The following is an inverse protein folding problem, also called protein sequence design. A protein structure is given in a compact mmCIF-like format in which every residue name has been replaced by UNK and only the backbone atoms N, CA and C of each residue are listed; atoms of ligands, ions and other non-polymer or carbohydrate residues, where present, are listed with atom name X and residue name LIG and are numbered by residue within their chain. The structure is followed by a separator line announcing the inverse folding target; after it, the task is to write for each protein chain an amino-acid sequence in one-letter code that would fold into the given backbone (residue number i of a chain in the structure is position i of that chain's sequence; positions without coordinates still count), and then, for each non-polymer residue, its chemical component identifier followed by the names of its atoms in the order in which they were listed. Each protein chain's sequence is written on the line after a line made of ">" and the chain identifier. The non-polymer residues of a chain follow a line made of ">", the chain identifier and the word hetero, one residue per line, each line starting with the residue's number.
data_IF_403013456654
#
_entry.id   IF_403013456654
#
_cell.length_a   1.000
_cell.length_b   1.000
_cell.length_c   1.000
_cell.angle_alpha   90.00
_cell.angle_beta   90.00
_cell.angle_gamma   90.00
#
_symmetry.space_group_name_H-M   'P 1'
#
loop_
_entity.id
_entity.type
_entity.pdbx_description
1 polymer ?
#
# COMPACT_ATOMS: atom_id res chain seq x y z
N UNK A 1 25.81 -7.38 -19.30
CA UNK A 1 24.96 -6.41 -19.26
C UNK A 1 23.73 -7.96 -19.10
N UNK A 2 22.95 -7.92 -18.52
CA UNK A 2 22.01 -9.10 -18.40
C UNK A 2 21.03 -8.43 -18.90
N UNK A 3 20.85 -9.15 -20.07
CA UNK A 3 19.41 -8.32 -20.53
C UNK A 3 17.77 -9.20 -20.03
N UNK A 4 17.28 -7.53 -20.01
CA UNK A 4 16.14 -7.71 -19.78
C UNK A 4 14.87 -8.74 -20.33
N UNK A 5 14.63 -9.55 -19.80
CA UNK A 5 13.65 -10.73 -20.85
C UNK A 5 12.27 -10.38 -19.98
N UNK A 6 11.63 -9.17 -20.79
CA UNK A 6 10.23 -8.67 -20.70
C UNK A 6 9.25 -9.61 -20.15
N UNK A 7 9.09 -10.29 -20.73
CA UNK A 7 8.49 -11.75 -20.75
C UNK A 7 8.20 -11.95 -19.02
N UNK A 8 9.31 -11.61 -18.12
CA UNK A 8 9.27 -12.77 -16.75
C UNK A 8 9.02 -11.10 -15.67
N UNK A 9 9.16 -10.05 -16.55
CA UNK A 9 8.89 -8.86 -15.58
C UNK A 9 7.68 -8.80 -14.64
N UNK A 10 7.72 -8.51 -13.64
CA UNK A 10 6.52 -8.27 -12.97
C UNK A 10 5.12 -7.40 -13.33
N UNK A 11 4.01 -8.20 -13.30
CA UNK A 11 3.00 -7.55 -14.32
C UNK A 11 2.14 -7.00 -13.20
N UNK A 12 1.80 -5.28 -12.83
CA UNK A 12 0.54 -5.21 -11.72
C UNK A 12 -0.73 -5.86 -12.54
N UNK A 13 -1.24 -5.62 -13.72
CA UNK A 13 -1.97 -6.15 -14.15
C UNK A 13 -2.70 -7.55 -14.02
N UNK A 14 -1.71 -8.55 -13.73
CA UNK A 14 -1.80 -10.04 -13.17
C UNK A 14 -1.50 -10.40 -12.36
N UNK A 15 -1.23 -9.31 -11.36
CA UNK A 15 -0.51 -10.20 -10.38
C UNK A 15 -2.02 -10.22 -9.81
N UNK A 16 -2.22 -11.18 -8.35
CA UNK A 16 -3.58 -11.13 -7.65
C UNK A 16 -3.29 -10.95 -5.97
N UNK A 17 -4.22 -10.08 -5.98
CA UNK A 17 -4.66 -9.72 -4.41
C UNK A 17 -5.86 -10.75 -3.74
N UNK A 18 -5.37 -11.42 -2.46
CA UNK A 18 -6.31 -11.94 -2.01
C UNK A 18 -6.38 -11.87 -0.49
N UNK A 19 -7.38 -11.27 0.01
CA UNK A 19 -7.71 -11.72 1.47
C UNK A 19 -7.79 -12.83 2.49
N UNK A 20 -6.95 -13.15 3.16
CA UNK A 20 -6.92 -14.31 3.83
C UNK A 20 -7.82 -14.80 4.98
N UNK A 21 -8.38 -15.52 5.16
CA UNK A 21 -8.90 -15.93 6.19
C UNK A 21 -10.40 -14.41 6.18
N UNK A 22 -11.17 -14.09 4.99
CA UNK A 22 -12.01 -13.35 5.36
C UNK A 22 -13.16 -13.49 6.24
N UNK A 23 -13.56 -12.68 7.28
CA UNK A 23 -14.43 -12.62 8.32
C UNK A 23 -15.88 -11.84 8.15
N UNK A 24 -17.35 -12.13 8.15
CA UNK A 24 -17.94 -11.70 7.72
C UNK A 24 -18.23 -10.24 8.50
N UNK A 25 -17.32 -10.10 9.41
CA UNK A 25 -17.80 -8.72 10.25
C UNK A 25 -16.06 -9.00 10.90
N UNK A 26 -15.22 -7.71 10.72
CA UNK A 26 -13.88 -7.29 11.90
C UNK A 26 -14.34 -6.13 12.57
N UNK A 27 -13.70 -6.32 13.57
CA UNK A 27 -13.61 -5.27 15.14
C UNK A 27 -12.40 -4.47 14.76
N UNK A 28 -12.61 -3.10 15.99
CA UNK A 28 -11.39 -2.54 15.88
C UNK A 28 -10.21 -3.20 16.51
N UNK A 29 -9.21 -3.30 16.00
CA UNK A 29 -7.80 -4.53 16.42
C UNK A 29 -7.60 -5.39 15.90
N UNK A 30 -8.74 -5.94 15.17
CA UNK A 30 -8.69 -7.05 14.15
C UNK A 30 -8.01 -7.07 13.17
N UNK A 31 -6.73 -7.90 12.63
CA UNK A 31 -5.77 -7.58 11.52
C UNK A 31 -6.52 -8.57 10.38
N UNK A 32 -6.07 -7.05 9.20
CA UNK A 32 -6.09 -7.89 7.38
C UNK A 32 -5.12 -7.88 7.59
N UNK A 33 -4.81 -9.33 7.17
CA UNK A 33 -3.86 -10.23 6.28
C UNK A 33 -4.36 -10.55 4.65
N UNK A 34 -3.24 -10.18 4.15
CA UNK A 34 -3.32 -10.14 2.70
C UNK A 34 -2.33 -11.23 1.82
N UNK A 35 -2.99 -11.98 0.88
CA UNK A 35 -1.49 -12.65 -0.13
C UNK A 35 -1.35 -11.37 -1.36
N UNK A 36 -0.34 -11.54 -1.63
CA UNK A 36 -0.36 -10.80 -3.21
C UNK A 36 0.57 -11.98 -3.89
N UNK A 37 -0.32 -12.81 -5.46
CA UNK A 37 0.79 -13.18 -6.03
C UNK A 37 1.22 -12.55 -6.82
N UNK A 38 2.32 -12.61 -7.32
CA UNK A 38 3.53 -11.69 -8.13
C UNK A 38 3.54 -12.26 -10.23
N UNK A 39 2.09 -12.05 -10.47
CA UNK A 39 2.51 -12.59 -11.78
C UNK A 39 3.94 -12.11 -13.07
N UNK A 40 3.91 -12.59 -14.24
CA UNK A 40 5.02 -12.01 -15.09
C UNK A 40 3.78 -10.87 -16.07
N UNK A 41 4.48 -10.88 -17.40
CA UNK A 41 3.75 -10.53 -18.38
C UNK A 41 2.86 -11.42 -19.34
N UNK A 42 3.14 -12.24 -19.55
CA UNK A 42 2.56 -13.79 -19.78
C UNK A 42 1.63 -14.39 -18.89
N UNK A 43 1.20 -13.75 -18.00
CA UNK A 43 0.03 -14.24 -16.90
C UNK A 43 0.66 -15.83 -16.46
N UNK A 44 1.98 -16.00 -16.10
CA UNK A 44 2.24 -17.04 -14.97
C UNK A 44 2.78 -16.83 -13.93
N UNK A 45 3.02 -17.16 -12.93
CA UNK A 45 3.33 -17.03 -11.31
C UNK A 45 5.12 -16.75 -11.84
N UNK A 46 5.31 -15.94 -10.67
CA UNK A 46 6.65 -15.53 -10.72
C UNK A 46 7.13 -17.01 -9.56
N UNK A 47 8.64 -17.12 -9.76
CA UNK A 47 8.83 -17.94 -9.37
C UNK A 47 10.30 -17.67 -8.12
N UNK A 48 10.45 -16.39 -7.89
CA UNK A 48 11.19 -15.45 -7.62
C UNK A 48 10.24 -14.33 -6.68
N UNK A 49 10.73 -13.95 -5.14
CA UNK A 49 10.09 -12.18 -4.60
C UNK A 49 11.09 -11.26 -5.42
N UNK A 50 11.86 -10.46 -4.74
CA UNK A 50 12.14 -8.93 -4.68
C UNK A 50 11.47 -8.16 -5.21
N UNK A 51 10.25 -8.13 -5.14
CA UNK A 51 8.99 -7.35 -6.22
C UNK A 51 9.02 -5.85 -4.77
N UNK A 52 9.21 -4.88 -5.19
CA UNK A 52 8.81 -3.47 -4.38
C UNK A 52 7.21 -3.22 -4.37
N UNK A 53 6.49 -3.60 -3.44
CA UNK A 53 5.30 -3.19 -3.48
C UNK A 53 4.79 -2.12 -2.28
N UNK A 54 4.58 -1.12 -2.25
CA UNK A 54 3.86 -0.24 -1.64
C UNK A 54 2.33 -0.34 -0.82
N UNK A 55 1.98 -0.93 -0.29
CA UNK A 55 0.52 -1.38 0.32
C UNK A 55 -0.31 -0.28 1.37
N UNK A 56 -1.12 -0.09 1.06
CA UNK A 56 -1.84 1.26 2.18
C UNK A 56 -3.37 0.15 2.16
N UNK A 57 -3.98 -0.15 3.35
CA UNK A 57 -5.13 0.50 4.28
C UNK A 57 -5.85 1.99 4.18
N UNK A 58 -6.93 1.96 3.75
CA UNK A 58 -7.82 3.03 3.73
C UNK A 58 -8.92 3.41 3.85
N UNK A 59 -9.21 4.39 4.58
CA UNK A 59 -11.26 4.72 4.10
C UNK A 59 -11.04 6.15 3.79
N UNK A 60 -12.51 6.49 2.96
CA UNK A 60 -12.50 7.56 2.58
C UNK A 60 -13.74 8.54 3.67
N UNK A 61 -14.18 7.88 4.66
CA UNK A 61 -14.78 8.77 5.65
C UNK A 61 -14.98 7.33 7.09
N UNK A 62 -14.19 8.40 7.68
CA UNK A 62 -13.52 9.11 7.70
C UNK A 62 -12.19 9.14 6.99
N UNK A 63 -11.30 9.94 6.61
CA UNK A 63 -10.02 10.31 5.73
C UNK A 63 -8.87 9.50 6.54
N UNK A 64 -8.67 8.42 6.46
CA UNK A 64 -7.42 7.71 7.63
C UNK A 64 -6.92 6.59 6.66
N UNK A 65 -5.29 6.48 6.68
CA UNK A 65 -4.79 5.50 6.05
C UNK A 65 -3.40 4.74 7.23
N UNK A 66 -3.18 3.80 6.84
CA UNK A 66 -2.33 2.86 7.54
C UNK A 66 -1.57 2.57 6.38
N UNK A 67 -0.17 1.77 6.81
CA UNK A 67 0.92 1.08 5.78
C UNK A 67 0.73 -0.45 7.01
N UNK A 68 1.37 -1.22 5.74
CA UNK A 68 1.49 -2.48 6.44
C UNK A 68 2.67 -2.59 7.73
N UNK A 69 1.88 -3.18 8.93
CA UNK A 69 3.06 -3.56 9.94
C UNK A 69 3.91 -4.70 9.82
N UNK A 70 3.34 -5.27 9.14
CA UNK A 70 4.26 -6.38 8.88
C UNK A 70 3.87 -6.96 7.11
N UNK A 71 5.01 -6.93 6.41
CA UNK A 71 5.44 -7.10 4.83
C UNK A 71 6.53 -8.82 5.10
N UNK A 72 6.17 -9.88 4.28
CA UNK A 72 6.52 -11.03 4.46
C UNK A 72 6.94 -11.13 2.67
N UNK A 73 8.30 -11.54 2.54
CA UNK A 73 8.04 -12.18 1.13
C UNK A 73 8.48 -13.39 1.06
N UNK A 74 7.86 -14.28 0.51
CA UNK A 74 8.22 -16.25 0.59
C UNK A 74 9.43 -16.34 -0.27
N UNK A 75 9.73 -15.09 -1.09
CA UNK A 75 10.97 -15.69 -2.04
C UNK A 75 10.48 -16.85 -3.51
N UNK A 76 9.61 -17.03 -3.65
CA UNK A 76 8.44 -17.74 -4.49
C UNK A 76 7.29 -16.76 -5.17
N UNK A 77 7.20 -15.60 -5.49
CA UNK A 77 6.69 -14.80 -5.96
C UNK A 77 5.58 -14.47 -5.41
N UNK A 78 5.20 -15.20 -3.94
CA UNK A 78 4.11 -14.79 -3.20
C UNK A 78 4.71 -13.87 -2.39
N UNK A 79 3.29 -12.69 -1.62
CA UNK A 79 3.94 -12.48 -0.57
C UNK A 79 2.79 -12.19 0.41
N UNK A 80 3.22 -11.83 1.98
CA UNK A 80 2.04 -11.34 2.65
C UNK A 80 2.20 -10.41 3.60
N UNK A 81 1.44 -9.49 3.40
CA UNK A 81 0.61 -8.16 4.03
C UNK A 81 0.00 -7.93 5.28
N UNK A 82 0.46 -7.61 6.57
CA UNK A 82 -0.55 -7.23 7.58
C UNK A 82 -0.66 -5.99 8.14
N UNK A 83 -2.37 -5.78 8.11
CA UNK A 83 -2.21 -4.40 8.96
C UNK A 83 -3.00 -4.39 10.23
N UNK A 84 -2.91 -3.70 11.10
CA UNK A 84 -4.35 -3.58 12.45
C UNK A 84 -5.03 -2.63 12.05
N UNK A 85 -6.75 -2.97 11.93
CA UNK A 85 -7.87 -2.38 11.91
C UNK A 85 -7.53 -1.23 13.50
N UNK A 86 -7.50 0.11 12.92
CA UNK A 86 -7.11 1.13 14.11
C UNK A 86 -8.65 2.39 14.04
N UNK A 87 -9.68 2.15 12.62
CA UNK A 87 -10.78 2.91 13.08
C UNK A 87 -12.20 1.74 12.18
N UNK A 88 -13.23 2.46 12.45
CA UNK A 88 -14.38 2.02 11.80
C UNK A 88 -14.98 2.75 10.82
N UNK A 89 -15.32 1.94 9.47
CA UNK A 89 -15.77 2.08 8.31
C UNK A 89 -15.44 1.39 7.01
N UNK A 90 -15.93 1.72 5.99
CA UNK A 90 -15.62 1.41 4.76
C UNK A 90 -13.79 1.59 4.73
N UNK A 91 -13.30 0.25 4.14
CA UNK A 91 -11.91 0.55 3.91
C UNK A 91 -11.62 -0.65 2.39
N UNK A 92 -10.86 -0.02 2.08
CA UNK A 92 -10.05 -0.19 0.99
C UNK A 92 -8.36 -0.73 1.14
N UNK A 93 -8.24 -1.63 0.51
CA UNK A 93 -6.59 -2.51 0.79
C UNK A 93 -6.27 -1.56 -1.21
N UNK A 94 -5.11 -0.70 -1.00
CA UNK A 94 -4.54 -0.65 -2.83
C UNK A 94 -2.91 -1.26 -2.61
N UNK A 95 -2.88 -1.79 -2.93
CA UNK A 95 -1.03 -2.73 -3.57
C UNK A 95 -0.82 -2.16 -4.98
N UNK A 96 0.46 -0.82 -4.80
CA UNK A 96 1.13 -0.67 -6.07
C UNK A 96 2.15 -1.84 -5.97
N UNK A 97 2.40 -2.00 -7.13
CA UNK A 97 4.05 -2.43 -7.94
C UNK A 97 4.99 -1.18 -7.82
N UNK A 98 5.50 -0.33 -7.24
CA UNK A 98 6.50 0.75 -7.53
C UNK A 98 7.51 0.30 -8.51
N UNK A 99 8.05 -0.99 -8.21
CA UNK A 99 9.34 -1.84 -8.93
C UNK A 99 9.86 -3.07 -8.79
N UNK A 100 9.44 -3.71 -10.09
CA UNK A 100 9.63 -5.61 -10.52
C UNK A 100 11.33 -5.71 -9.82
N UNK A 101 11.40 -6.68 -9.16
CA UNK A 101 12.78 -7.13 -9.10
C UNK A 101 13.99 -7.35 -10.47
N UNK A 102 13.24 -7.16 -11.25
CA UNK A 102 14.12 -7.03 -12.50
C UNK A 102 14.29 -5.64 -12.93
N UNK A 103 13.75 -4.57 -12.64
CA UNK A 103 14.54 -3.35 -12.33
C UNK A 103 15.59 -2.84 -11.28
N UNK A 104 15.78 -3.35 -10.26
CA UNK A 104 16.90 -3.79 -9.15
C UNK A 104 18.80 -3.57 -10.07
N UNK A 105 19.04 -4.97 -10.93
CA UNK A 105 20.30 -4.41 -11.54
C UNK A 105 20.02 -3.24 -12.31
N UNK A 106 19.13 -2.23 -13.23
CA UNK A 106 19.18 -1.41 -13.49
C UNK A 106 19.52 -0.04 -12.24
N UNK A 107 19.01 -0.07 -11.56
CA UNK A 107 18.63 0.78 -10.35
C UNK A 107 21.27 0.97 -9.99
N UNK A 108 21.50 -0.34 -9.75
CA UNK A 108 23.06 -0.19 -9.58
C UNK A 108 23.73 0.67 -10.00
N UNK A 109 23.99 1.09 -10.81
CA UNK A 109 24.57 2.41 -11.64
C UNK A 109 24.27 3.55 -10.76
N UNK A 110 23.41 3.52 -10.36
CA UNK A 110 22.82 5.26 -9.34
C UNK A 110 23.38 4.51 -7.99
N UNK A 111 23.33 3.75 -7.47
CA UNK A 111 23.66 3.44 -6.24
C UNK A 111 25.48 3.85 -6.19
N UNK A 112 26.02 3.47 -7.14
CA UNK A 112 27.18 4.11 -7.22
C UNK A 112 27.61 5.23 -7.95
N UNK A 113 26.77 6.09 -8.05
CA UNK A 113 27.05 7.80 -8.74
C UNK A 113 27.30 7.91 -9.87
N UNK A 114 27.40 6.76 -10.91
CA UNK A 114 27.59 6.62 -11.99
C UNK A 114 26.41 6.97 -13.49
N UNK A 115 25.23 7.12 -12.82
CA UNK A 115 23.89 7.50 -13.69
C UNK A 115 23.02 7.93 -12.66
N UNK A 116 21.89 9.16 -12.79
CA UNK A 116 20.91 9.36 -12.09
C UNK A 116 19.48 9.01 -12.66
N UNK A 117 19.11 8.00 -12.06
CA UNK A 117 17.76 7.73 -12.37
C UNK A 117 16.79 8.51 -11.48
N UNK A 118 16.67 9.60 -12.22
CA UNK A 118 15.68 10.31 -11.18
C UNK A 118 13.82 9.78 -11.90
N UNK A 119 13.34 9.79 -11.23
CA UNK A 119 11.82 9.25 -11.08
C UNK A 119 11.40 10.78 -10.90
N UNK A 120 10.60 11.30 -12.74
CA UNK A 120 10.16 12.33 -12.43
C UNK A 120 8.46 12.17 -12.12
N UNK A 121 7.98 12.33 -10.92
CA UNK A 121 6.56 12.21 -10.40
C UNK A 121 6.14 13.80 -10.95
N UNK A 122 4.55 13.34 -10.91
CA UNK A 122 3.60 14.31 -10.91
C UNK A 122 2.83 13.87 -10.21
N UNK A 123 1.55 15.03 -10.19
CA UNK A 123 0.38 15.33 -9.55
C UNK A 123 -0.64 15.52 -10.22
N UNK A 124 -1.72 15.55 -10.73
CA UNK A 124 -2.67 16.76 -11.39
C UNK A 124 -3.51 17.24 -10.01
N UNK A 125 -3.04 18.21 -10.11
CA UNK A 125 -3.80 19.78 -8.99
C UNK A 125 -4.76 20.27 -9.66
N UNK A 126 -5.92 19.39 -9.24
CA UNK A 126 -7.05 20.02 -9.50
C UNK A 126 -7.28 21.34 -7.91
N UNK A 127 -7.76 22.51 -8.46
CA UNK A 127 -8.42 23.68 -7.34
C UNK A 127 -9.28 24.57 -7.93
N UNK A 128 -10.45 24.73 -6.88
CA UNK A 128 -11.21 25.33 -7.43
C UNK A 128 -10.81 27.17 -7.26
N UNK A 129 -10.81 28.14 -7.82
CA UNK A 129 -10.06 29.54 -6.88
C UNK A 129 -11.35 30.22 -6.36
N UNK A 130 -10.94 31.11 -6.22
CA UNK A 130 -11.50 32.28 -5.00
C UNK A 130 -12.81 32.88 -6.37
N UNK A 131 -13.10 32.86 -7.78
CA UNK A 131 -14.22 32.99 -8.15
C UNK A 131 -14.81 31.44 -8.85
N UNK A 132 -14.78 30.66 -8.38
CA UNK A 132 -15.13 29.55 -8.71
C UNK A 132 -14.80 28.91 -10.11
N UNK A 133 -13.54 29.24 -10.01
CA UNK A 133 -12.74 28.69 -11.51
C UNK A 133 -12.34 27.16 -11.12
N UNK A 134 -12.80 26.04 -11.54
CA UNK A 134 -11.87 24.80 -11.87
C UNK A 134 -10.23 25.46 -12.84
N UNK A 135 -9.26 25.11 -11.69
CA UNK A 135 -7.96 24.82 -12.63
C UNK A 135 -7.41 23.48 -11.87
N UNK A 136 -7.03 23.09 -13.87
CA UNK A 136 -6.19 21.91 -13.06
C UNK A 136 -5.07 21.71 -13.87
N UNK A 137 -3.75 21.40 -13.05
CA UNK A 137 -2.38 21.65 -13.71
C UNK A 137 -2.03 20.02 -14.34
N UNK A 138 -1.70 20.21 -15.96
CA UNK A 138 -1.07 18.80 -15.93
C UNK A 138 -0.21 19.07 -15.48
N UNK A 139 0.39 17.52 -15.06
CA UNK A 139 1.94 17.09 -15.02
C UNK A 139 1.53 15.27 -14.97
N UNK A 140 2.71 14.46 -15.95
CA UNK A 140 2.45 13.38 -15.76
C UNK A 140 2.88 12.01 -14.80
N UNK A 141 1.90 11.46 -14.27
CA UNK A 141 1.82 10.60 -13.21
C UNK A 141 1.43 8.83 -13.52
N UNK A 142 2.08 8.45 -13.20
CA UNK A 142 2.08 6.63 -13.40
C UNK A 142 0.54 5.91 -13.92
N UNK A 143 1.07 4.79 -14.37
CA UNK A 143 -0.28 3.91 -14.52
C UNK A 143 -1.25 3.47 -13.48
N UNK A 144 -2.17 3.59 -13.85
CA UNK A 144 -3.55 3.43 -12.49
C UNK A 144 -3.30 1.89 -11.60
N UNK A 145 -3.32 2.23 -10.64
CA UNK A 145 -2.89 1.44 -9.45
C UNK A 145 -4.08 -0.19 -9.86
N UNK A 146 -3.43 -1.14 -9.11
CA UNK A 146 -4.72 -2.42 -9.66
C UNK A 146 -5.71 -2.27 -8.97
N UNK A 147 -6.81 -3.34 -9.34
CA UNK A 147 -8.14 -3.21 -8.22
C UNK A 147 -7.38 -2.80 -7.09
N UNK A 148 -8.65 -2.44 -5.89
CA UNK A 148 -8.32 -2.38 -4.83
C UNK A 148 -9.44 -3.30 -4.09
N UNK A 149 -9.27 -3.92 -3.04
CA UNK A 149 -9.89 -5.14 -2.38
C UNK A 149 -10.73 -4.49 -1.52
N UNK A 150 -12.21 -4.53 -1.75
CA UNK A 150 -12.96 -3.78 -0.61
C UNK A 150 -13.47 -4.45 0.68
N UNK A 151 -13.68 -4.38 1.40
CA UNK A 151 -13.49 -4.54 3.14
C UNK A 151 -14.49 -3.97 3.93
N UNK A 152 -16.16 -4.32 4.30
CA UNK A 152 -16.60 -3.87 5.24
C UNK A 152 -16.11 -3.99 6.82
N UNK A 153 -16.39 -2.95 7.45
CA UNK A 153 -16.16 -3.44 8.83
C UNK A 153 -17.31 -2.74 9.53
N UNK A 154 -18.43 -3.83 10.39
CA UNK A 154 -19.72 -3.57 11.00
C UNK A 154 -19.18 -3.28 12.69
N UNK A 155 -19.92 -2.16 13.07
CA UNK A 155 -19.36 -1.66 14.06
C UNK A 155 -20.35 -2.94 15.27
N UNK A 156 -19.38 -3.62 16.53
CA UNK A 156 -20.14 -4.42 17.13
C UNK A 156 -21.21 -3.74 18.01
N UNK A 157 -22.61 -4.00 17.48
CA UNK A 157 -23.87 -3.53 17.83
C UNK A 157 -23.85 -4.19 19.63
N UNK A 158 -22.91 -3.22 20.26
CA UNK A 158 -22.95 -3.27 22.26
C UNK A 158 -22.35 -2.21 22.11
N UNK A 159 -22.91 -1.53 23.05
CA UNK A 159 -22.44 -0.04 22.78
C UNK A 159 -21.49 -0.01 23.97
N UNK A 160 -20.08 0.63 23.79
CA UNK A 160 -19.97 0.58 25.24
C UNK A 160 -19.65 2.01 24.79
N UNK A 161 -20.17 2.71 26.21
CA UNK A 161 -20.68 4.11 26.80
C UNK A 161 -19.21 3.94 27.61
N UNK A 162 -17.95 4.61 27.16
CA UNK A 162 -16.78 4.79 27.37
C UNK A 162 -17.32 6.15 28.54
N UNK A 163 -17.65 6.05 29.45
CA UNK A 163 -17.50 6.61 30.64
C UNK A 163 -16.38 6.25 31.03
N UNK A 164 -15.14 7.96 30.72
CA UNK A 164 -13.94 7.67 30.97
C UNK A 164 -13.53 8.46 32.15
N UNK A 165 -13.41 7.77 33.62
CA UNK A 165 -12.66 8.79 34.75
C UNK A 165 -11.28 9.05 33.92
N UNK A 166 -11.13 10.05 34.50
CA UNK A 166 -9.53 10.91 34.04
C UNK A 166 -8.49 9.83 34.40
N UNK A 167 -7.55 9.79 33.70
CA UNK A 167 -6.31 8.78 33.91
C UNK A 167 -5.99 7.74 33.52
N UNK A 168 -6.60 7.35 32.17
CA UNK A 168 -5.37 6.08 31.47
C UNK A 168 -6.31 5.72 30.05
N UNK A 169 -5.03 6.19 28.78
CA UNK A 169 -5.43 6.11 27.79
C UNK A 169 -5.09 4.46 27.56
N UNK A 170 -6.19 3.86 27.24
CA UNK A 170 -5.67 2.48 26.32
C UNK A 170 -6.44 2.97 24.90
N UNK A 171 -5.53 3.11 24.02
CA UNK A 171 -5.52 3.16 22.63
C UNK A 171 -4.43 2.38 22.21
N UNK A 172 -4.75 1.69 20.97
CA UNK A 172 -3.52 0.95 20.22
C UNK A 172 -2.80 1.88 19.98
N UNK A 173 -1.27 2.28 20.52
CA UNK A 173 -0.31 3.10 20.72
C UNK A 173 0.58 2.17 19.32
N UNK A 174 0.43 2.87 17.99
CA UNK A 174 1.24 2.84 16.85
C UNK A 174 2.79 4.00 17.52
N UNK A 175 3.93 2.90 17.91
CA UNK A 175 4.79 3.71 18.75
C UNK A 175 5.60 4.57 17.02
N UNK A 176 5.19 5.87 16.51
CA UNK A 176 5.84 6.20 15.18
C UNK A 176 7.26 7.02 15.91
N UNK A 177 8.12 6.37 15.77
CA UNK A 177 9.31 6.56 15.91
C UNK A 177 9.47 7.96 15.07
N UNK A 178 9.45 9.40 15.87
CA UNK A 178 9.81 10.71 15.02
C UNK A 178 11.51 9.99 15.07
N UNK A 179 12.37 10.83 14.15
CA UNK A 179 13.69 11.34 13.86
C UNK A 179 13.48 12.44 14.79
N UNK A 180 14.66 11.93 16.09
CA UNK A 180 15.16 13.16 17.15
C UNK A 180 16.67 13.76 15.94
N UNK A 181 15.74 14.82 15.79
CA UNK A 181 16.80 16.31 15.37
C UNK A 181 18.52 16.15 16.26
N UNK A 182 19.26 15.74 15.49
CA UNK A 182 20.57 15.30 15.74
C UNK A 182 20.64 16.83 16.32
N UNK A 183 21.26 17.35 17.48
CA UNK A 183 22.05 18.53 17.77
C UNK A 183 23.26 18.53 18.29
#
# INVERSE_FOLDING_TARGET
>A
MKTLHFDNVTSPNFTKVTLINPKLRYGLCDRIIIRIEAMDTLNRPKLYGEDFFRIKLFSRVPYAAVIADMFVDYRNGTYLASFPLLWEGLMYIEVLLVHPAEAIPMFIPSIHGERSYAHNYVGEFEMIDDAGVKRAENVSCFEKPPKAVEIHIIPSTGSMVLRVPSKTRQGCATVMCSPKDQK
#
